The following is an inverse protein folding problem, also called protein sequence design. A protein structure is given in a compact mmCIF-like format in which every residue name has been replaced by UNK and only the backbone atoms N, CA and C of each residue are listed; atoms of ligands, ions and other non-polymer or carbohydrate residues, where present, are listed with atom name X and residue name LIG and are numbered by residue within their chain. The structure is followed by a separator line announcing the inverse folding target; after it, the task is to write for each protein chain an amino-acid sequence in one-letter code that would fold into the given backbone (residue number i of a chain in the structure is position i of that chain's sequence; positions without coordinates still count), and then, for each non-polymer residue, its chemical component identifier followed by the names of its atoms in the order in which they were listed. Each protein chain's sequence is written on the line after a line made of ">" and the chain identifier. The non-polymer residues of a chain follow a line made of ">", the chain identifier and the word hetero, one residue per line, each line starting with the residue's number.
data_IF_306071759151
#
_entry.id   IF_306071759151
#
_cell.length_a   1.000
_cell.length_b   1.000
_cell.length_c   1.000
_cell.angle_alpha   90.00
_cell.angle_beta   90.00
_cell.angle_gamma   90.00
#
_symmetry.space_group_name_H-M   'P 1'
#
loop_
_entity.id
_entity.type
_entity.pdbx_description
1 polymer ?
#
# COMPACT_ATOMS: atom_id res chain seq x y z
N UNK A 1 10.01 41.21 39.13
CA UNK A 1 8.41 40.45 38.98
C UNK A 1 9.04 39.71 37.22
N UNK A 2 9.28 38.62 37.44
CA UNK A 2 9.77 37.91 36.46
C UNK A 2 9.74 36.25 36.26
N UNK A 3 8.53 35.53 36.59
CA UNK A 3 8.56 33.93 36.66
C UNK A 3 7.51 33.87 35.90
N UNK A 4 7.18 33.76 34.55
CA UNK A 4 5.73 33.47 34.03
C UNK A 4 5.80 33.33 32.10
N UNK A 5 6.98 33.87 31.95
CA UNK A 5 7.36 33.91 30.27
C UNK A 5 7.81 32.15 30.00
N UNK A 6 8.17 31.30 30.61
CA UNK A 6 8.61 29.96 30.43
C UNK A 6 8.09 29.18 30.06
N UNK A 7 6.73 28.79 31.10
CA UNK A 7 6.08 27.90 31.05
C UNK A 7 4.88 27.84 29.50
N UNK A 8 4.92 29.31 29.47
CA UNK A 8 3.86 29.34 28.11
C UNK A 8 4.18 29.30 27.08
N UNK A 9 5.66 29.22 26.78
CA UNK A 9 6.65 29.34 25.87
C UNK A 9 6.83 27.73 25.16
N UNK A 10 6.75 26.82 26.54
CA UNK A 10 6.94 25.16 26.32
C UNK A 10 5.56 24.70 26.24
N UNK A 11 4.52 25.43 27.31
CA UNK A 11 2.99 24.69 26.51
C UNK A 11 2.61 24.80 24.78
N UNK A 12 3.68 26.50 24.67
CA UNK A 12 2.81 26.45 22.65
C UNK A 12 3.50 25.86 22.24
N UNK A 13 5.25 25.37 22.57
CA UNK A 13 5.71 24.11 21.60
C UNK A 13 5.30 23.40 21.55
N UNK A 14 4.83 22.69 22.36
CA UNK A 14 4.29 21.37 22.98
C UNK A 14 2.56 21.00 22.17
N UNK A 15 1.67 22.03 21.88
CA UNK A 15 0.58 22.55 21.43
C UNK A 15 0.60 22.12 19.83
N UNK A 16 1.63 23.26 19.22
CA UNK A 16 2.45 22.88 17.82
C UNK A 16 2.88 21.66 17.48
N UNK A 17 3.37 21.00 18.46
CA UNK A 17 3.97 19.97 18.34
C UNK A 17 2.82 18.50 17.82
N UNK A 18 2.20 18.84 18.77
CA UNK A 18 0.66 17.58 18.89
C UNK A 18 -0.04 18.06 17.41
N UNK A 19 -0.16 19.62 16.90
CA UNK A 19 -0.98 19.87 15.77
C UNK A 19 0.22 19.53 14.22
N UNK A 20 1.47 19.59 14.49
CA UNK A 20 1.89 18.86 13.18
C UNK A 20 1.99 17.40 13.33
N UNK A 21 1.64 16.41 14.76
CA UNK A 21 1.73 15.06 14.26
C UNK A 21 0.19 14.90 13.56
N UNK A 22 0.05 14.89 12.49
CA UNK A 22 -1.30 14.59 11.58
C UNK A 22 -1.17 13.29 11.95
N UNK A 23 -2.95 13.04 12.25
CA UNK A 23 -3.29 11.95 12.07
C UNK A 23 -2.97 11.09 11.54
N UNK A 24 -2.44 10.24 12.14
CA UNK A 24 -2.02 9.13 10.97
C UNK A 24 -3.29 8.24 10.46
N UNK A 25 -3.63 8.46 9.45
CA UNK A 25 -5.19 7.70 8.96
C UNK A 25 -4.64 6.09 8.67
N UNK A 26 -4.75 5.23 9.87
CA UNK A 26 -4.61 3.93 9.49
C UNK A 26 -5.71 3.77 8.77
N UNK A 27 -4.53 2.90 7.35
CA UNK A 27 -5.56 2.95 6.22
C UNK A 27 -6.46 1.66 6.38
N UNK A 28 -6.66 1.59 5.20
CA UNK A 28 -8.29 0.56 5.35
C UNK A 28 -7.60 -0.29 4.16
N UNK A 29 -8.55 -1.41 4.19
CA UNK A 29 -8.33 -2.46 3.54
C UNK A 29 -9.83 -2.79 2.61
N UNK A 30 -9.69 -2.84 1.56
CA UNK A 30 -10.57 -2.89 0.54
C UNK A 30 -12.00 -3.93 0.90
N UNK A 31 -12.99 -4.09 1.33
CA UNK A 31 -13.95 -4.93 1.64
C UNK A 31 -14.42 -5.78 0.23
N UNK A 32 -13.73 -6.55 -0.08
CA UNK A 32 -14.27 -7.59 -0.58
C UNK A 32 -14.11 -9.31 -0.78
N UNK A 33 -13.09 -9.65 0.86
CA UNK A 33 -13.12 -10.89 0.88
C UNK A 33 -12.00 -11.97 0.26
N UNK A 34 -10.97 -10.88 -0.50
CA UNK A 34 -10.00 -10.92 -1.54
C UNK A 34 -8.57 -10.11 -0.82
N UNK A 35 -9.69 -9.62 0.16
CA UNK A 35 -8.41 -8.60 1.00
C UNK A 35 -8.42 -8.97 2.36
N UNK A 36 -7.38 -8.72 3.39
CA UNK A 36 -7.74 -8.83 4.96
C UNK A 36 -8.66 -7.67 5.12
N UNK A 37 -9.37 -8.41 6.26
CA UNK A 37 -10.04 -7.25 7.55
C UNK A 37 -10.27 -5.81 7.46
N UNK A 38 -8.79 -5.82 8.00
CA UNK A 38 -8.00 -4.72 8.12
C UNK A 38 -6.30 -4.83 7.96
N UNK A 39 -5.51 -4.05 7.88
CA UNK A 39 -4.30 -4.07 7.56
C UNK A 39 -3.49 -4.80 8.96
N UNK A 40 -2.69 -5.46 8.54
CA UNK A 40 -2.14 -5.75 9.52
C UNK A 40 -0.20 -6.40 9.06
N UNK A 41 0.97 -5.97 9.74
CA UNK A 41 2.05 -6.92 9.40
C UNK A 41 1.95 -8.04 9.29
N UNK A 42 3.11 -8.42 8.22
CA UNK A 42 2.95 -9.45 7.24
C UNK A 42 4.55 -9.50 7.26
N UNK A 43 5.10 -10.28 8.27
CA UNK A 43 6.28 -10.20 8.44
C UNK A 43 7.38 -11.57 7.22
N UNK A 44 6.32 -12.30 6.78
CA UNK A 44 6.71 -13.43 5.17
C UNK A 44 6.62 -12.80 4.14
N UNK A 45 5.94 -11.33 4.06
CA UNK A 45 5.61 -10.77 2.59
C UNK A 45 6.82 -10.69 1.94
N UNK A 46 7.25 -11.49 0.88
CA UNK A 46 8.72 -11.12 0.26
C UNK A 46 8.66 -10.40 -1.08
N UNK A 47 7.75 -10.55 -2.09
CA UNK A 47 7.09 -9.91 -3.18
C UNK A 47 6.70 -8.34 -3.06
N UNK A 48 6.00 -8.04 -2.19
CA UNK A 48 5.53 -7.03 -1.97
C UNK A 48 5.87 -6.45 -0.46
N UNK A 49 7.11 -6.69 -0.47
CA UNK A 49 7.54 -6.27 1.00
C UNK A 49 7.37 -4.97 1.97
N UNK A 50 7.45 -3.84 0.49
CA UNK A 50 6.95 -2.42 0.84
C UNK A 50 5.92 -2.45 1.84
N UNK A 51 4.91 -3.05 2.16
CA UNK A 51 3.77 -3.13 2.87
C UNK A 51 4.05 -3.96 3.79
N UNK A 52 5.00 -4.72 4.19
CA UNK A 52 5.49 -5.55 5.01
C UNK A 52 4.52 -5.45 6.79
N UNK A 53 5.07 -4.12 7.30
CA UNK A 53 4.65 -3.61 7.84
C UNK A 53 3.23 -3.46 8.52
N UNK A 54 2.54 -3.15 7.49
CA UNK A 54 1.17 -2.60 7.25
C UNK A 54 0.54 -3.44 6.12
N UNK A 55 -0.26 -4.50 6.01
CA UNK A 55 -0.45 -4.95 4.75
C UNK A 55 -1.61 -5.41 4.39
N UNK A 56 -2.81 -5.54 3.36
CA UNK A 56 -3.72 -5.99 3.40
C UNK A 56 -3.81 -7.26 2.64
N UNK A 57 -2.56 -8.01 1.99
CA UNK A 57 -2.90 -9.06 1.90
C UNK A 57 -1.67 -9.75 2.69
N UNK A 58 -1.80 -11.06 2.46
CA UNK A 58 -0.99 -12.30 2.92
C UNK A 58 0.05 -12.49 1.62
N UNK A 59 0.95 -13.06 1.80
CA UNK A 59 2.20 -14.07 0.94
C UNK A 59 1.13 -15.14 0.00
N UNK A 60 -0.06 -15.20 0.39
CA UNK A 60 -0.95 -16.31 0.02
C UNK A 60 -1.62 -15.75 -0.93
N UNK A 61 -2.15 -14.52 -0.74
CA UNK A 61 -3.55 -13.40 -1.59
C UNK A 61 -2.61 -12.97 -2.80
N UNK A 62 -1.30 -13.11 -3.18
CA UNK A 62 -0.31 -12.37 -4.00
C UNK A 62 0.19 -13.69 -5.13
N UNK A 63 -0.31 -14.49 -5.49
CA UNK A 63 0.32 -15.82 -5.93
C UNK A 63 0.62 -15.64 -7.49
N UNK A 64 -0.05 -14.16 -8.25
CA UNK A 64 0.21 -13.90 -9.76
C UNK A 64 1.58 -12.73 -9.47
N UNK A 65 1.68 -12.35 -8.09
CA UNK A 65 2.74 -11.26 -7.88
C UNK A 65 3.92 -12.22 -7.78
N UNK A 66 3.50 -13.59 -6.94
CA UNK A 66 5.18 -14.32 -6.69
C UNK A 66 5.69 -15.21 -8.03
N UNK A 67 7.09 -15.30 -7.97
CA UNK A 67 7.60 -15.63 -8.76
C UNK A 67 7.74 -17.58 -8.44
N UNK A 68 7.55 -18.01 -7.56
CA UNK A 68 7.15 -18.84 -7.25
C UNK A 68 6.39 -20.24 -7.84
N UNK A 69 6.65 -21.16 -8.51
CA UNK A 69 5.47 -21.71 -9.03
C UNK A 69 4.55 -22.55 -7.92
N UNK A 70 3.80 -22.78 -7.37
CA UNK A 70 3.34 -23.60 -6.55
C UNK A 70 2.02 -23.99 -7.19
N UNK A 71 1.23 -25.26 -6.59
CA UNK A 71 -0.26 -25.95 -7.25
C UNK A 71 -1.39 -24.99 -7.56
N UNK A 72 -1.27 -24.08 -6.44
CA UNK A 72 -2.62 -23.03 -6.35
C UNK A 72 -2.00 -21.83 -7.39
N UNK A 73 -0.81 -22.01 -7.96
CA UNK A 73 -0.27 -20.87 -9.11
C UNK A 73 -0.49 -21.44 -10.47
N UNK A 74 -1.60 -21.46 -11.21
CA UNK A 74 -1.83 -22.04 -12.25
C UNK A 74 -2.08 -20.24 -12.74
N UNK A 75 -0.67 -19.52 -12.47
CA UNK A 75 -0.16 -18.11 -13.16
C UNK A 75 -0.87 -18.39 -14.72
N UNK A 76 -1.58 -17.64 -14.52
CA UNK A 76 -1.48 -16.80 -16.58
C UNK A 76 -0.14 -16.13 -16.47
N UNK A 77 0.96 -16.49 -16.82
CA UNK A 77 2.16 -16.14 -16.96
C UNK A 77 1.91 -14.12 -17.39
N UNK A 78 2.00 -13.03 -16.98
CA UNK A 78 2.41 -11.83 -17.50
C UNK A 78 2.87 -11.69 -18.77
N UNK A 79 3.88 -12.67 -19.26
CA UNK A 79 4.23 -12.90 -20.61
C UNK A 79 3.70 -13.35 -21.41
N UNK A 80 1.94 -13.35 -21.90
CA UNK A 80 1.60 -13.70 -22.71
C UNK A 80 1.77 -13.31 -24.68
N UNK A 81 2.41 -12.53 -24.28
CA UNK A 81 3.14 -12.41 -25.63
C UNK A 81 4.43 -12.68 -25.79
N UNK A 82 5.02 -13.00 -24.71
CA UNK A 82 6.74 -13.50 -24.63
C UNK A 82 7.11 -12.77 -23.65
N UNK A 83 8.20 -13.05 -23.32
CA UNK A 83 9.11 -12.79 -21.69
C UNK A 83 9.08 -11.18 -21.54
N UNK A 84 8.64 -10.75 -20.59
CA UNK A 84 9.05 -9.44 -20.10
C UNK A 84 10.22 -9.27 -19.79
N UNK A 85 10.57 -7.71 -20.28
CA UNK A 85 12.18 -7.15 -19.47
C UNK A 85 11.56 -7.49 -17.87
N UNK A 86 13.11 -7.13 -17.23
CA UNK A 86 12.78 -7.34 -15.80
C UNK A 86 11.90 -5.62 -15.29
N UNK A 87 12.71 -4.87 -16.64
CA UNK A 87 11.99 -3.51 -15.81
C UNK A 87 10.36 -3.16 -16.04
N UNK A 88 10.23 -3.93 -16.90
CA UNK A 88 8.74 -3.82 -17.25
C UNK A 88 7.87 -5.11 -16.15
N UNK A 89 8.75 -5.74 -15.89
CA UNK A 89 8.01 -6.48 -14.46
C UNK A 89 8.04 -6.30 -13.83
N UNK A 90 9.39 -5.46 -13.06
CA UNK A 90 8.93 -4.60 -11.83
C UNK A 90 7.63 -3.32 -11.60
N UNK A 91 7.37 -2.75 -12.74
CA UNK A 91 6.63 -2.05 -12.61
C UNK A 91 4.71 -2.82 -12.32
N UNK A 92 5.16 -3.96 -13.16
CA UNK A 92 3.91 -4.44 -12.94
C UNK A 92 3.83 -4.97 -11.59
N UNK A 93 4.66 -5.81 -10.80
CA UNK A 93 4.75 -6.29 -9.74
C UNK A 93 4.07 -4.91 -8.94
N UNK A 94 4.68 -3.82 -8.86
CA UNK A 94 4.73 -2.34 -7.92
C UNK A 94 2.93 -2.13 -8.24
N UNK A 95 2.35 -1.88 -9.03
CA UNK A 95 1.03 -1.76 -9.33
C UNK A 95 -0.14 -2.91 -8.68
N UNK A 96 0.41 -4.46 -8.81
CA UNK A 96 0.06 -5.60 -8.55
C UNK A 96 0.34 -5.29 -7.00
N UNK A 97 1.21 -5.21 -6.30
CA UNK A 97 1.38 -4.51 -4.70
C UNK A 97 0.92 -3.84 -4.44
N UNK A 98 0.52 -2.02 -5.08
CA UNK A 98 -0.05 -1.31 -3.99
C UNK A 98 -1.82 -2.18 -4.57
N UNK A 99 -1.98 -1.99 -5.65
CA UNK A 99 -3.59 -2.76 -5.43
C UNK A 99 -3.88 -3.95 -4.33
N UNK A 100 -3.08 -4.83 -3.91
CA UNK A 100 -3.11 -5.68 -3.55
C UNK A 100 -2.91 -5.83 -1.72
N UNK A 101 -1.71 -4.97 -1.46
CA UNK A 101 -1.48 -4.78 -0.14
C UNK A 101 -1.26 -3.69 0.47
N UNK A 102 -1.41 -2.73 -0.74
CA UNK A 102 -1.60 -1.31 -0.06
C UNK A 102 -2.64 -1.06 1.00
N UNK A 103 -3.03 -0.74 2.17
CA UNK A 103 -3.42 0.17 3.06
C UNK A 103 -4.46 1.60 3.13
N UNK A 104 -3.88 1.80 1.76
CA UNK A 104 -3.95 2.94 0.97
C UNK A 104 -5.13 2.47 -0.45
N UNK A 105 -4.94 1.65 -1.18
CA UNK A 105 -5.85 1.48 -2.33
C UNK A 105 -6.81 1.73 -2.47
N UNK A 106 -7.68 1.07 -0.98
CA UNK A 106 -9.30 1.64 -0.31
C UNK A 106 -9.72 3.04 -0.18
N UNK A 107 -8.46 4.31 -0.63
CA UNK A 107 -8.95 5.40 -0.61
C UNK A 107 -9.57 5.83 -1.94
N UNK A 108 -9.77 4.37 -2.87
CA UNK A 108 -9.86 5.51 -4.52
C UNK A 108 -10.84 4.05 -4.86
N UNK A 109 -12.08 4.03 -3.98
CA UNK A 109 -13.22 2.49 -4.30
C UNK A 109 -13.88 3.05 -5.89
N UNK A 110 -13.71 1.89 -6.70
CA UNK A 110 -14.87 1.93 -7.63
C UNK A 110 -16.71 2.10 -7.40
N UNK A 111 -16.99 3.24 -7.82
CA UNK A 111 -18.71 3.18 -7.19
C UNK A 111 -19.10 2.20 -7.46
N UNK A 112 -19.34 1.40 -8.35
CA UNK A 112 -20.33 -0.11 -8.32
C UNK A 112 -19.48 -1.19 -8.38
N UNK A 113 -18.50 -1.83 -8.08
CA UNK A 113 -17.45 -2.81 -8.00
C UNK A 113 -16.70 -2.86 -6.77
N UNK A 114 -17.10 -3.79 -5.59
CA UNK A 114 -16.26 -3.25 -4.56
C UNK A 114 -15.11 -3.82 -4.50
N UNK A 115 -14.38 -4.52 -5.70
CA UNK A 115 -12.89 -4.92 -5.59
C UNK A 115 -11.99 -4.29 -6.47
N UNK A 116 -12.54 -3.52 -7.31
CA UNK A 116 -12.18 -2.30 -7.99
C UNK A 116 -11.43 -0.80 -7.51
N UNK A 117 -10.86 -0.28 -7.24
CA UNK A 117 -10.25 0.92 -7.28
C UNK A 117 -10.71 1.44 -8.52
N UNK A 118 -9.99 2.99 -8.48
CA UNK A 118 -10.75 4.35 -9.77
C UNK A 118 -10.09 4.98 -9.58
N UNK A 119 -9.21 5.81 -10.53
CA UNK A 119 -8.36 7.03 -10.46
C UNK A 119 -7.26 7.39 -9.34
N UNK A 120 -7.30 5.94 -8.72
CA UNK A 120 -5.68 6.32 -8.33
C UNK A 120 -5.23 7.38 -8.90
N UNK A 121 -4.02 8.18 -8.54
CA UNK A 121 -3.46 9.65 -8.80
C UNK A 121 -1.72 8.95 -8.67
N UNK A 122 -1.93 8.41 -9.65
CA UNK A 122 -0.50 8.48 -10.03
C UNK A 122 0.20 9.28 -10.26
N UNK A 123 1.92 9.02 -9.56
CA UNK A 123 2.75 10.01 -10.21
C UNK A 123 3.08 9.91 -11.70
N UNK A 124 3.31 10.94 -12.01
CA UNK A 124 3.11 11.12 -13.62
C UNK A 124 4.85 10.77 -14.46
N UNK A 125 5.34 10.94 -13.17
CA UNK A 125 7.24 10.03 -13.34
C UNK A 125 7.24 8.71 -13.70
N UNK A 126 6.25 7.72 -12.42
CA UNK A 126 6.00 6.86 -12.45
C UNK A 126 5.25 6.19 -13.68
N UNK A 127 3.91 6.64 -14.16
CA UNK A 127 3.70 6.40 -15.41
C UNK A 127 4.39 6.59 -16.53
N UNK A 128 5.54 7.61 -16.68
CA UNK A 128 6.17 8.08 -17.71
C UNK A 128 7.17 6.83 -18.36
N UNK A 129 8.19 6.60 -16.75
CA UNK A 129 8.95 5.33 -16.74
C UNK A 129 8.41 4.05 -16.63
N UNK A 130 6.95 3.79 -16.42
CA UNK A 130 6.75 2.74 -17.03
C UNK A 130 6.13 2.47 -18.47
#
# INVERSE_FOLDING_TARGET
>A
MGVTSRPLLLAGAYLLAALIGGAHSEGVCLQDAKHKATPSPEPNLTECGLYADNSCCTEEDIPDVSHVPSALNKNKPWDKCGPLSSECEGFLKRVSCFYRCSPDAARWPHPQRRSYIQAVPLCHSFCRDW
#
